data_IF_662644199123
#
_entry.id   IF_662644199123
#
_cell.length_a   1.000
_cell.length_b   1.000
_cell.length_c   1.000
_cell.angle_alpha   90.00
_cell.angle_beta   90.00
_cell.angle_gamma   90.00
#
_symmetry.space_group_name_H-M   'P 1'
#
loop_
_entity.id
_entity.type
_entity.pdbx_description
1 polymer ?
#
# COMPACT_ATOMS: atom_id res chain seq x y z
N UNK A 1 -18.43 -6.62 -18.11
CA UNK A 1 -17.99 -5.66 -18.65
C UNK A 1 -16.49 -5.68 -17.19
N UNK A 2 -15.58 -5.83 -18.03
CA UNK A 2 -14.25 -5.39 -17.21
C UNK A 2 -13.95 -4.13 -16.93
N UNK A 3 -13.80 -3.70 -15.98
CA UNK A 3 -13.41 -1.91 -15.52
C UNK A 3 -11.63 -1.79 -15.67
N UNK A 4 -11.36 -1.17 -16.52
CA UNK A 4 -10.36 -1.15 -16.24
C UNK A 4 -9.75 0.39 -15.08
N UNK A 5 -8.93 0.14 -14.43
CA UNK A 5 -8.93 1.03 -12.97
C UNK A 5 -7.48 2.02 -13.57
N UNK A 6 -6.45 1.40 -13.76
CA UNK A 6 -4.79 2.25 -14.00
C UNK A 6 -4.63 1.86 -15.67
N UNK A 7 -4.35 2.89 -15.88
CA UNK A 7 -3.79 2.67 -17.39
C UNK A 7 -2.37 3.60 -17.34
N UNK A 8 -1.51 2.31 -18.15
CA UNK A 8 -0.30 2.71 -18.17
C UNK A 8 0.77 3.66 -17.30
N UNK A 9 -0.04 3.91 -15.77
CA UNK A 9 0.93 4.76 -14.61
C UNK A 9 2.25 4.48 -15.09
N UNK A 10 3.49 5.05 -14.87
CA UNK A 10 4.69 5.42 -14.60
C UNK A 10 5.11 6.52 -14.24
N UNK A 11 5.80 6.59 -13.23
CA UNK A 11 6.30 7.51 -12.41
C UNK A 11 7.77 6.83 -11.29
N UNK A 12 8.19 8.03 -10.63
CA UNK A 12 9.32 7.72 -9.39
C UNK A 12 9.18 8.39 -8.26
N UNK A 13 9.06 7.69 -7.05
CA UNK A 13 9.41 8.28 -6.03
C UNK A 13 11.02 8.84 -5.54
N UNK A 14 11.14 9.81 -4.80
CA UNK A 14 13.04 9.57 -4.80
C UNK A 14 12.35 9.65 -3.15
N UNK A 15 13.98 9.48 -2.80
CA UNK A 15 14.18 9.09 -1.23
C UNK A 15 14.54 10.85 -0.63
N UNK A 16 13.57 11.03 0.58
CA UNK A 16 13.99 12.20 1.10
C UNK A 16 12.77 13.40 0.51
N UNK A 17 11.82 12.94 -0.41
CA UNK A 17 11.09 13.69 -0.79
C UNK A 17 9.65 13.63 -0.39
N UNK A 18 8.73 14.46 -0.21
CA UNK A 18 7.39 14.04 -0.33
C UNK A 18 6.54 14.34 -1.13
N UNK A 19 6.28 13.05 -1.88
CA UNK A 19 5.20 12.99 -3.00
C UNK A 19 4.02 12.94 -3.47
N UNK A 20 3.01 13.67 -3.58
CA UNK A 20 1.75 13.89 -3.40
C UNK A 20 0.51 13.38 -4.27
N UNK A 21 -0.19 12.53 -4.79
CA UNK A 21 -0.81 12.28 -5.27
C UNK A 21 -2.34 12.70 -5.65
N UNK A 22 -2.37 13.46 -6.90
CA UNK A 22 -3.77 14.33 -6.58
C UNK A 22 -5.31 13.94 -7.69
N UNK A 23 -5.77 13.99 -7.70
CA UNK A 23 -7.37 13.96 -8.18
C UNK A 23 -8.40 13.65 -8.05
N UNK A 24 -9.24 13.77 -8.84
CA UNK A 24 -11.07 13.74 -8.39
C UNK A 24 -11.37 12.26 -7.82
N UNK A 25 -12.25 12.11 -6.85
CA UNK A 25 -12.88 11.46 -6.59
C UNK A 25 -13.04 9.73 -7.27
N UNK A 26 -13.13 8.83 -7.02
CA UNK A 26 -13.21 7.77 -8.35
C UNK A 26 -11.77 7.91 -9.21
N UNK A 27 -10.48 8.68 -9.45
CA UNK A 27 -9.68 8.39 -10.41
C UNK A 27 -8.49 7.28 -10.05
N UNK A 28 -8.57 6.12 -8.82
CA UNK A 28 -8.18 5.50 -9.10
C UNK A 28 -6.49 5.73 -8.03
N UNK A 29 -6.74 6.99 -7.52
CA UNK A 29 -6.14 6.92 -6.26
C UNK A 29 -5.70 6.30 -5.58
N UNK A 30 -6.45 5.59 -4.28
CA UNK A 30 -6.26 4.82 -3.63
C UNK A 30 -5.88 3.00 -4.39
N UNK A 31 -6.68 2.74 -5.61
CA UNK A 31 -6.57 1.88 -5.89
C UNK A 31 -4.54 1.60 -6.09
N UNK A 32 -4.29 2.72 -6.88
CA UNK A 32 -2.20 2.85 -7.03
C UNK A 32 -2.05 2.44 -5.80
N UNK A 33 -2.38 3.61 -5.26
CA UNK A 33 -1.28 3.12 -3.52
C UNK A 33 -1.81 1.86 -3.07
N UNK A 34 -3.15 1.14 -2.87
CA UNK A 34 -2.80 -0.10 -2.80
C UNK A 34 -2.43 -0.90 -3.86
N UNK A 35 -2.27 -0.97 -5.16
CA UNK A 35 -1.34 -1.74 -5.90
C UNK A 35 0.35 -1.80 -5.26
N UNK A 36 0.95 -0.86 -5.18
CA UNK A 36 2.24 -0.13 -4.76
C UNK A 36 2.16 -0.71 -3.57
N UNK A 37 1.22 -0.55 -2.14
CA UNK A 37 1.43 -1.44 -1.32
C UNK A 37 1.22 -2.82 -0.66
N UNK A 38 0.58 -3.58 -1.77
CA UNK A 38 0.55 -4.72 -2.43
C UNK A 38 -0.52 -5.68 -1.69
N UNK A 39 -1.62 -4.71 -0.88
CA UNK A 39 -2.88 -5.49 -0.94
C UNK A 39 -3.83 -5.87 -2.03
N UNK A 40 -3.51 -5.23 -3.28
CA UNK A 40 -4.34 -5.94 -4.56
C UNK A 40 -3.87 -6.25 -5.99
N UNK A 41 -3.08 -7.11 -5.27
CA UNK A 41 -1.92 -7.79 -7.06
C UNK A 41 -2.58 -8.44 -8.31
N UNK A 42 -4.07 -8.83 -7.86
CA UNK A 42 -4.56 -9.96 -8.85
C UNK A 42 -5.15 -8.83 -10.37
N UNK A 43 -4.63 -9.35 -10.80
CA UNK A 43 -4.99 -8.43 -12.31
C UNK A 43 -4.19 -7.19 -12.78
N UNK A 44 -3.27 -7.31 -12.26
CA UNK A 44 -2.24 -6.08 -12.22
C UNK A 44 -0.91 -6.81 -13.48
N UNK A 45 -0.88 -6.04 -14.12
CA UNK A 45 -0.01 -6.06 -14.81
C UNK A 45 1.90 -4.61 -14.89
N UNK A 46 2.45 -5.28 -15.28
CA UNK A 46 3.39 -4.02 -15.38
C UNK A 46 4.40 -4.17 -13.58
N UNK A 47 5.40 -3.10 -13.57
CA UNK A 47 6.92 -3.60 -13.02
C UNK A 47 6.76 -2.67 -11.86
N UNK A 48 6.90 -2.91 -10.67
CA UNK A 48 7.25 -1.86 -9.36
C UNK A 48 8.54 -2.03 -9.20
N UNK A 49 9.52 -1.10 -8.76
CA UNK A 49 10.47 -1.40 -8.44
C UNK A 49 10.62 -0.89 -7.47
N UNK A 50 11.43 -1.65 -6.17
CA UNK A 50 11.68 -0.69 -4.69
C UNK A 50 13.11 -0.57 -4.38
N UNK A 51 14.25 0.70 -4.38
CA UNK A 51 15.25 0.77 -4.42
C UNK A 51 15.86 -0.49 -5.65
N UNK A 52 15.94 -0.32 -6.73
CA UNK A 52 16.34 -1.37 -7.61
C UNK A 52 15.94 -2.38 -7.94
N UNK A 53 15.22 -3.44 -7.16
CA UNK A 53 14.67 -4.52 -7.15
C UNK A 53 13.49 -4.42 -7.70
N UNK A 54 12.87 -6.01 -8.05
CA UNK A 54 11.47 -6.43 -8.50
C UNK A 54 10.70 -6.48 -6.89
N UNK A 55 9.57 -5.47 -6.21
CA UNK A 55 8.90 -6.03 -5.50
C UNK A 55 8.34 -7.33 -5.43
N UNK A 56 8.01 -7.90 -6.53
CA UNK A 56 7.10 -9.09 -6.53
C UNK A 56 8.46 -10.12 -6.54
N UNK A 57 9.57 -10.09 -6.39
CA UNK A 57 10.32 -10.57 -6.02
C UNK A 57 11.56 -10.75 -4.92
N UNK A 58 11.05 -10.35 -3.89
CA UNK A 58 10.70 -10.02 -2.41
C UNK A 58 9.99 -10.88 -2.03
N UNK A 59 10.46 -11.20 -0.71
CA UNK A 59 9.72 -11.66 0.37
C UNK A 59 8.92 -10.90 0.38
N UNK A 60 7.97 -11.33 0.95
CA UNK A 60 6.59 -10.09 1.64
C UNK A 60 6.95 -9.44 2.67
N UNK A 61 7.40 -10.13 3.68
CA UNK A 61 8.27 -9.63 4.49
C UNK A 61 9.45 -8.93 4.70
N UNK A 62 10.07 -8.77 3.27
CA UNK A 62 11.00 -7.91 3.11
C UNK A 62 10.78 -6.45 2.88
N UNK A 63 9.39 -6.64 2.22
CA UNK A 63 8.95 -5.34 2.12
C UNK A 63 8.04 -4.53 3.08
N UNK A 64 7.04 -5.38 3.58
CA UNK A 64 6.22 -5.19 4.73
C UNK A 64 7.66 -4.33 5.97
N UNK A 65 8.95 -4.52 5.99
CA UNK A 65 9.71 -3.98 6.96
C UNK A 65 10.60 -2.66 6.26
N UNK A 66 10.08 -1.99 5.09
CA UNK A 66 10.45 -1.18 4.26
C UNK A 66 9.76 -0.11 4.41
N UNK A 67 8.02 -0.70 4.27
CA UNK A 67 7.06 0.38 3.91
C UNK A 67 6.06 0.02 4.72
N UNK A 68 5.49 1.73 5.18
CA UNK A 68 4.02 1.26 6.21
C UNK A 68 3.45 1.78 5.53
N UNK A 69 2.15 1.15 5.27
CA UNK A 69 0.70 1.58 4.66
C UNK A 69 -0.33 2.02 5.22
N UNK A 70 -0.62 3.45 5.93
CA UNK A 70 -2.15 3.62 6.44
C UNK A 70 -3.26 3.76 5.40
N UNK A 71 -4.34 2.39 6.25
CA UNK A 71 -5.29 2.69 5.27
C UNK A 71 -6.31 3.70 5.23
N UNK A 72 -7.53 4.32 4.25
CA UNK A 72 -8.14 4.84 3.99
C UNK A 72 -9.22 5.23 5.30
N UNK A 73 -9.52 4.05 5.30
CA UNK A 73 -10.63 3.91 5.98
C UNK A 73 -10.09 2.37 7.44
N UNK A 74 -10.26 3.20 9.04
CA UNK A 74 -9.82 2.50 10.06
C UNK A 74 -10.77 1.77 10.39
N UNK A 75 -9.82 0.54 10.69
CA UNK A 75 -10.55 -0.91 11.37
C UNK A 75 -10.47 -0.85 12.34
N UNK A 76 -11.02 0.42 13.39
CA UNK A 76 -10.73 0.08 14.98
C UNK A 76 -11.33 -1.22 15.51
N UNK A 77 -10.91 -1.73 16.69
CA UNK A 77 -11.51 -2.73 17.67
C UNK A 77 -11.85 -2.01 18.49
N UNK A 78 -13.38 -2.07 18.51
CA UNK A 78 -14.09 -1.27 19.67
C UNK A 78 -13.94 -1.69 21.14
N UNK A 79 -13.32 -2.27 21.09
CA UNK A 79 -12.71 -2.71 22.51
C UNK A 79 -11.40 -2.49 23.16
N UNK A 80 -10.79 -2.06 22.22
CA UNK A 80 -9.28 -1.57 22.56
C UNK A 80 -9.07 0.29 22.88
N UNK A 81 -8.89 0.64 23.89
CA UNK A 81 -8.34 2.21 24.34
C UNK A 81 -7.06 3.05 23.28
N UNK A 82 -7.43 4.26 22.95
CA UNK A 82 -5.98 4.70 22.18
C UNK A 82 -5.07 4.59 22.26
N UNK A 83 -4.82 4.12 23.60
CA UNK A 83 -3.22 3.54 24.02
C UNK A 83 -2.86 1.58 23.36
N UNK A 84 -3.59 1.14 23.95
CA UNK A 84 -3.69 -0.39 23.46
C UNK A 84 -3.47 -0.16 21.55
N UNK A 85 -4.79 0.35 21.02
CA UNK A 85 -4.47 0.58 19.60
C UNK A 85 -3.06 0.98 19.13
N UNK A 86 -2.33 1.67 19.47
CA UNK A 86 -1.06 2.78 19.29
C UNK A 86 0.04 1.63 19.75
N UNK A 87 0.11 0.65 20.83
CA UNK A 87 0.64 -0.52 20.98
C UNK A 87 0.77 -1.28 20.05
N UNK A 88 -0.48 -2.37 20.01
CA UNK A 88 -1.02 -2.82 18.95
C UNK A 88 -0.11 -2.69 17.59
N UNK A 89 -0.73 -1.68 16.73
CA UNK A 89 0.13 -0.90 15.87
C UNK A 89 1.19 -1.30 15.60
N UNK A 90 2.23 -0.77 16.23
CA UNK A 90 3.54 -1.03 16.28
C UNK A 90 3.95 -2.43 16.53
N UNK A 91 3.06 -3.69 16.81
CA UNK A 91 3.51 -4.91 16.53
C UNK A 91 3.19 -5.29 15.31
N UNK A 92 2.00 -4.65 14.74
CA UNK A 92 1.28 -5.31 13.32
C UNK A 92 1.81 -4.74 12.36
N UNK A 93 2.95 -3.95 12.20
CA UNK A 93 3.48 -3.23 11.16
C UNK A 93 4.11 -4.52 10.03
N UNK A 94 4.38 -5.56 10.53
CA UNK A 94 4.43 -6.44 9.75
C UNK A 94 3.27 -7.09 8.73
N UNK A 95 2.70 -6.27 8.03
CA UNK A 95 1.68 -7.63 7.22
C UNK A 95 0.16 -7.78 7.94
N UNK A 96 -0.82 -6.88 8.39
CA UNK A 96 -1.47 -8.14 8.88
C UNK A 96 -2.66 -8.27 7.42
N UNK A 97 -2.25 -9.68 6.65
CA UNK A 97 -3.11 -10.39 6.36
C UNK A 97 -4.47 -10.12 5.92
N UNK A 98 -4.53 -9.90 4.34
CA UNK A 98 -5.85 -9.79 3.56
C UNK A 98 -5.61 -11.26 3.14
N UNK A 99 -6.31 -12.10 3.73
CA UNK A 99 -6.44 -13.27 2.53
C UNK A 99 -8.26 -13.02 2.63
#
# INVERSE_FOLDING_TARGET
EEKQILRGVSGEFRAGELTAIMGPSGAGKSTLLNVMAGYKCKGTGGQILVNGRDRNKRSLDEFSRLSCYIMQDDHLREVLTAREMHEHSVQSEAGQEYR
#
